data_IF_568467411075
#
_entry.id   IF_568467411075
#
_cell.length_a   1.000
_cell.length_b   1.000
_cell.length_c   1.000
_cell.angle_alpha   90.00
_cell.angle_beta   90.00
_cell.angle_gamma   90.00
#
_symmetry.space_group_name_H-M   'P 1'
#
loop_
_entity.id
_entity.type
_entity.pdbx_description
1 polymer ?
#
# COMPACT_ATOMS: atom_id res chain seq x y z
N UNK A 1 4.18 -35.20 8.56
CA UNK A 1 4.64 -33.93 7.86
C UNK A 1 3.75 -33.13 7.78
N UNK A 2 2.34 -32.98 8.05
CA UNK A 2 1.39 -32.15 8.29
C UNK A 2 1.54 -31.95 9.77
N UNK A 3 1.54 -32.55 10.87
CA UNK A 3 1.22 -32.28 12.24
C UNK A 3 2.51 -31.97 12.34
N UNK A 4 3.82 -32.15 11.65
CA UNK A 4 5.34 -31.57 12.27
C UNK A 4 5.29 -30.12 11.65
N UNK A 5 4.76 -30.00 10.68
CA UNK A 5 4.76 -28.32 10.13
C UNK A 5 4.01 -27.63 11.05
N UNK A 6 2.95 -27.62 11.78
CA UNK A 6 1.91 -27.46 12.89
C UNK A 6 2.64 -27.35 14.00
N UNK A 7 3.40 -28.41 14.47
CA UNK A 7 4.12 -28.10 15.65
C UNK A 7 5.34 -27.74 15.40
N UNK A 8 5.54 -26.99 14.64
CA UNK A 8 7.12 -26.09 13.79
C UNK A 8 6.65 -24.93 14.06
N UNK A 9 5.37 -24.44 13.45
CA UNK A 9 4.98 -23.45 13.39
C UNK A 9 4.68 -22.96 14.98
N UNK A 10 4.02 -23.96 15.72
CA UNK A 10 3.92 -23.87 17.07
C UNK A 10 4.97 -23.35 18.44
N UNK A 11 6.15 -23.55 17.49
CA UNK A 11 7.93 -23.53 18.06
C UNK A 11 8.36 -22.21 17.76
N UNK A 12 9.27 -21.86 17.94
CA UNK A 12 10.45 -20.63 17.61
C UNK A 12 10.89 -20.80 16.04
N UNK A 13 11.11 -22.38 15.95
CA UNK A 13 11.07 -22.13 14.13
C UNK A 13 9.91 -21.65 13.27
N UNK A 14 8.64 -21.60 13.74
CA UNK A 14 7.90 -21.05 13.23
C UNK A 14 7.70 -20.20 12.23
N UNK A 15 8.73 -18.82 12.82
CA UNK A 15 8.74 -17.97 12.11
C UNK A 15 10.29 -18.22 10.59
N UNK A 16 10.93 -19.16 10.65
CA UNK A 16 11.38 -19.94 9.72
C UNK A 16 10.36 -20.31 8.32
N UNK A 17 8.83 -20.59 8.60
CA UNK A 17 8.19 -21.46 8.11
C UNK A 17 7.24 -20.12 7.61
N UNK A 18 6.53 -19.13 8.51
CA UNK A 18 5.67 -18.38 8.42
C UNK A 18 5.65 -16.81 8.61
N UNK A 19 7.61 -16.16 8.56
CA UNK A 19 7.79 -15.36 8.81
C UNK A 19 7.53 -14.53 10.06
N UNK A 20 6.53 -15.33 11.10
CA UNK A 20 5.78 -14.43 12.29
C UNK A 20 6.25 -15.53 13.58
N UNK A 21 6.24 -14.97 14.77
CA UNK A 21 6.44 -16.05 16.52
C UNK A 21 4.83 -16.31 16.20
N UNK A 22 5.14 -17.34 17.03
CA UNK A 22 3.80 -18.41 17.44
C UNK A 22 2.87 -17.61 17.46
N UNK A 23 2.82 -16.95 19.06
CA UNK A 23 1.74 -15.77 19.35
C UNK A 23 0.89 -15.02 18.12
N UNK A 24 1.93 -14.51 17.48
CA UNK A 24 1.51 -13.05 16.39
C UNK A 24 0.72 -14.37 15.30
N UNK A 25 1.25 -15.47 14.85
CA UNK A 25 0.54 -16.47 14.12
C UNK A 25 -0.92 -16.68 14.98
N UNK A 26 -0.85 -16.86 16.16
CA UNK A 26 -2.50 -17.50 16.96
C UNK A 26 -3.50 -16.05 16.72
N UNK A 27 -2.94 -14.62 16.97
CA UNK A 27 -3.64 -13.65 16.90
C UNK A 27 -3.92 -13.17 15.78
N UNK A 28 -3.36 -13.80 14.70
CA UNK A 28 -3.82 -13.69 13.23
C UNK A 28 -4.69 -14.54 12.66
N UNK A 29 -4.77 -15.63 13.33
CA UNK A 29 -5.46 -16.66 12.65
C UNK A 29 -6.86 -16.56 13.50
N UNK A 30 -7.23 -15.81 15.46
CA UNK A 30 -8.25 -15.42 16.02
C UNK A 30 -8.78 -14.24 15.64
N UNK A 31 -8.05 -13.33 14.78
CA UNK A 31 -8.31 -11.94 13.86
C UNK A 31 -9.28 -12.32 12.55
N UNK A 32 -8.58 -13.64 12.06
CA UNK A 32 -9.03 -13.62 10.94
C UNK A 32 -10.65 -14.51 11.06
N UNK A 33 -10.74 -15.52 11.90
CA UNK A 33 -11.66 -16.31 12.47
C UNK A 33 -13.26 -15.22 12.87
N UNK A 34 -13.18 -14.48 14.08
CA UNK A 34 -13.18 -13.04 14.50
C UNK A 34 -13.57 -12.37 13.43
N UNK A 35 -13.07 -11.50 12.69
CA UNK A 35 -13.25 -10.60 11.94
C UNK A 35 -13.19 -10.50 10.23
N UNK A 36 -12.52 -11.59 9.98
CA UNK A 36 -12.23 -12.38 8.85
C UNK A 36 -13.08 -12.96 7.88
N UNK A 37 -14.51 -13.81 8.78
CA UNK A 37 -14.92 -14.72 8.91
C UNK A 37 -14.75 -16.21 8.08
N UNK A 38 -13.37 -16.50 8.65
CA UNK A 38 -12.37 -17.63 8.34
C UNK A 38 -12.38 -18.67 9.34
N UNK A 39 -13.37 -19.57 8.90
CA UNK A 39 -14.03 -20.63 9.78
C UNK A 39 -13.63 -22.15 9.40
N UNK A 40 -13.48 -22.48 10.46
CA UNK A 40 -12.80 -24.03 10.15
C UNK A 40 -13.50 -24.91 9.08
N UNK A 41 -13.02 -26.13 8.29
CA UNK A 41 -13.76 -26.92 7.88
C UNK A 41 -13.44 -28.33 8.49
N UNK A 42 -14.28 -29.51 7.90
CA UNK A 42 -14.37 -30.87 7.95
C UNK A 42 -12.62 -31.18 7.97
N UNK A 43 -12.05 -30.85 7.32
CA UNK A 43 -10.68 -31.60 6.80
C UNK A 43 -9.63 -30.64 7.47
N UNK A 44 -10.05 -29.15 8.18
CA UNK A 44 -8.01 -28.60 8.41
C UNK A 44 -9.37 -26.87 8.90
N UNK A 45 -8.04 -27.16 10.09
CA UNK A 45 -8.45 -25.52 11.16
C UNK A 45 -8.27 -24.62 10.44
N UNK A 46 -8.61 -23.56 11.35
CA UNK A 46 -8.25 -21.92 10.51
C UNK A 46 -6.62 -21.91 10.50
N UNK A 47 -5.84 -22.05 11.69
CA UNK A 47 -4.28 -22.11 11.63
C UNK A 47 -3.74 -23.21 10.22
N UNK A 48 -4.55 -24.31 9.91
CA UNK A 48 -3.99 -24.83 8.87
C UNK A 48 -3.84 -24.49 7.43
N UNK A 49 -5.42 -23.54 7.36
CA UNK A 49 -5.56 -22.85 6.58
C UNK A 49 -4.62 -21.86 6.42
N UNK A 50 -4.55 -20.92 7.07
CA UNK A 50 -3.60 -20.09 6.99
C UNK A 50 -1.64 -20.10 7.00
N UNK A 51 -1.56 -21.33 7.88
CA UNK A 51 -0.19 -21.69 7.77
C UNK A 51 0.49 -22.01 6.42
N UNK A 52 -0.69 -22.99 5.34
CA UNK A 52 -0.59 -23.10 3.96
C UNK A 52 -0.39 -21.69 3.08
N UNK A 53 -1.39 -20.89 3.30
CA UNK A 53 -1.31 -19.42 2.41
C UNK A 53 0.07 -18.46 2.86
N UNK A 54 0.06 -18.58 4.17
CA UNK A 54 1.57 -17.57 4.75
C UNK A 54 2.62 -18.62 4.19
N UNK A 55 2.85 -19.59 4.17
CA UNK A 55 4.17 -20.82 3.87
C UNK A 55 3.81 -20.67 1.68
N UNK A 56 2.94 -20.42 1.00
CA UNK A 56 2.91 -19.85 -0.33
C UNK A 56 3.43 -18.57 -0.15
N UNK A 57 3.16 -17.84 0.40
CA UNK A 57 3.74 -16.19 0.24
C UNK A 57 4.63 -15.82 0.61
N UNK A 58 5.57 -16.31 1.83
CA UNK A 58 6.75 -16.28 2.22
C UNK A 58 7.47 -16.75 1.73
N UNK A 59 7.58 -18.26 0.87
CA UNK A 59 8.72 -18.58 -0.19
C UNK A 59 8.35 -18.71 -1.38
N UNK A 60 7.43 -18.02 -1.83
CA UNK A 60 6.98 -18.54 -3.24
C UNK A 60 7.00 -19.82 -3.56
N UNK A 61 5.96 -20.32 -2.88
CA UNK A 61 6.36 -21.63 -3.39
C UNK A 61 5.22 -22.20 -4.48
N UNK A 62 5.15 -22.89 -5.08
CA UNK A 62 4.04 -23.92 -6.34
C UNK A 62 2.76 -24.33 -4.83
N UNK A 63 2.06 -24.41 -5.95
CA UNK A 63 0.46 -25.45 -5.31
C UNK A 63 0.81 -26.87 -4.98
N UNK A 64 1.64 -27.38 -5.88
CA UNK A 64 2.14 -28.91 -5.94
C UNK A 64 3.18 -28.89 -4.38
N UNK A 65 4.22 -28.13 -4.43
CA UNK A 65 4.75 -28.55 -2.87
C UNK A 65 3.80 -28.48 -1.74
N UNK A 66 2.74 -27.37 -1.74
CA UNK A 66 1.76 -27.27 -0.27
C UNK A 66 1.39 -28.96 -0.41
N UNK A 67 0.63 -29.51 -1.80
CA UNK A 67 0.22 -30.56 -1.75
C UNK A 67 0.59 -31.52 -1.20
N UNK A 68 1.98 -31.59 -1.06
CA UNK A 68 3.00 -32.91 -0.73
C UNK A 68 3.15 -32.44 0.69
N UNK A 69 3.65 -31.35 1.55
CA UNK A 69 3.53 -30.97 2.34
C UNK A 69 2.54 -31.27 3.42
N UNK A 70 1.96 -30.71 3.19
CA UNK A 70 0.14 -30.80 3.90
C UNK A 70 -0.92 -31.89 3.49
N UNK A 71 -0.44 -32.54 2.24
CA UNK A 71 -1.06 -34.28 2.15
C UNK A 71 -2.32 -33.82 1.67
N UNK A 72 -2.59 -32.52 0.82
CA UNK A 72 -4.46 -32.40 0.83
C UNK A 72 -4.03 -31.90 -1.27
N UNK A 73 -5.40 -32.24 -1.75
CA UNK A 73 -5.83 -31.68 -3.00
C UNK A 73 -5.19 -30.81 -3.49
N UNK A 74 -4.73 -30.31 -4.35
CA UNK A 74 -4.08 -29.02 -5.33
C UNK A 74 -5.95 -28.50 -5.17
N UNK A 75 -6.65 -28.67 -5.51
CA UNK A 75 -7.82 -27.99 -5.50
C UNK A 75 -8.46 -27.53 -4.02
N UNK A 76 -8.21 -28.29 -3.08
CA UNK A 76 -8.32 -27.83 -1.92
C UNK A 76 -7.30 -27.06 -1.19
N UNK A 77 -5.98 -27.20 -1.72
CA UNK A 77 -4.81 -26.17 -1.24
C UNK A 77 -5.61 -24.59 -1.96
N UNK A 78 -6.07 -24.91 -3.36
CA UNK A 78 -6.23 -23.87 -3.71
C UNK A 78 -7.80 -23.02 -3.07
N UNK A 79 -8.31 -23.93 -2.76
CA UNK A 79 -9.69 -23.02 -2.37
C UNK A 79 -9.12 -22.46 -0.62
N UNK A 80 -8.22 -22.82 -0.15
CA UNK A 80 -7.92 -22.53 1.21
C UNK A 80 -7.56 -21.43 1.18
N UNK A 81 -6.42 -21.18 -0.18
CA UNK A 81 -5.28 -20.19 -0.36
C UNK A 81 -6.31 -19.13 -0.20
N UNK A 82 -7.48 -19.00 -1.54
CA UNK A 82 -8.36 -17.90 -1.65
C UNK A 82 -9.08 -17.65 -0.31
N UNK A 83 -9.93 -18.69 0.35
CA UNK A 83 -10.50 -17.98 1.92
C UNK A 83 -9.78 -17.23 2.47
N UNK A 84 -8.38 -17.75 2.59
CA UNK A 84 -7.59 -17.04 3.62
C UNK A 84 -7.32 -15.32 2.97
N UNK A 85 -7.11 -15.35 1.81
CA UNK A 85 -6.95 -14.03 1.36
C UNK A 85 -8.43 -13.22 1.25
N UNK A 86 -9.58 -13.57 1.10
CA UNK A 86 -10.80 -12.99 1.22
C UNK A 86 -10.81 -12.81 2.58
N UNK A 87 -10.40 -13.60 3.51
CA UNK A 87 -10.67 -13.49 5.00
C UNK A 87 -9.60 -12.01 5.24
N UNK A 88 -8.48 -11.73 4.85
CA UNK A 88 -7.55 -10.90 4.71
C UNK A 88 -7.93 -9.70 4.39
N UNK A 89 -8.50 -9.55 3.28
CA UNK A 89 -9.16 -8.65 2.71
C UNK A 89 -10.26 -8.05 3.88
N UNK A 90 -11.44 -8.71 4.18
CA UNK A 90 -12.40 -8.47 4.76
C UNK A 90 -11.68 -7.40 6.37
N UNK A 91 -10.78 -7.51 6.43
CA UNK A 91 -10.02 -6.72 7.74
C UNK A 91 -9.29 -5.14 7.45
N UNK A 92 -9.36 -5.07 6.13
CA UNK A 92 -9.45 -3.66 5.24
C UNK A 92 -10.23 -2.44 6.29
N UNK A 93 -10.91 -2.47 6.61
CA UNK A 93 -11.84 -1.84 7.03
C UNK A 93 -11.61 -1.42 8.34
N UNK A 94 -10.98 -2.62 8.94
CA UNK A 94 -10.32 -2.40 10.35
C UNK A 94 -9.30 -2.18 10.43
N UNK A 95 -8.34 -2.39 9.75
CA UNK A 95 -6.62 -1.63 9.79
C UNK A 95 -6.16 -0.92 9.20
N UNK A 96 -6.82 -0.43 8.14
CA UNK A 96 -6.49 0.42 7.05
C UNK A 96 -6.85 1.94 7.46
N UNK A 97 -7.08 2.26 8.01
CA UNK A 97 -7.15 3.71 8.68
C UNK A 97 -6.68 4.94 8.48
N UNK A 98 -7.35 5.51 7.45
CA UNK A 98 -6.73 7.20 7.19
C UNK A 98 -7.11 8.31 8.24
N UNK A 99 -5.82 8.81 8.76
CA UNK A 99 -5.99 10.23 9.64
C UNK A 99 -6.38 10.87 8.86
N UNK A 100 -7.17 11.65 9.68
CA UNK A 100 -8.15 12.98 9.24
C UNK A 100 -7.35 13.84 9.44
N UNK A 101 -6.47 14.11 10.28
CA UNK A 101 -5.29 15.56 9.93
C UNK A 101 -5.34 16.20 10.79
N UNK A 102 -6.06 15.86 12.20
CA UNK A 102 -6.80 16.72 12.92
C UNK A 102 -5.71 17.20 14.21
N UNK A 103 -4.83 16.29 14.37
CA UNK A 103 -3.75 16.22 15.11
C UNK A 103 -2.05 16.14 14.17
N UNK A 104 -1.46 16.30 15.04
CA UNK A 104 -0.37 16.61 14.64
C UNK A 104 0.44 15.83 14.84
N UNK A 105 0.99 14.81 14.39
CA UNK A 105 1.57 12.92 14.87
C UNK A 105 3.25 14.43 15.43
N UNK A 106 3.18 12.73 17.07
CA UNK A 106 4.15 13.33 17.75
C UNK A 106 5.44 13.19 17.37
N UNK A 107 5.83 12.65 16.43
CA UNK A 107 7.03 12.70 15.57
C UNK A 107 7.44 14.02 15.28
N UNK A 108 6.63 14.60 15.16
CA UNK A 108 6.88 15.86 14.38
C UNK A 108 6.64 16.92 15.38
N UNK A 109 5.44 17.12 16.16
CA UNK A 109 5.80 17.80 17.49
C UNK A 109 6.66 18.14 18.31
N UNK A 110 7.47 17.14 19.00
CA UNK A 110 8.28 17.07 19.54
C UNK A 110 9.45 17.24 18.97
N UNK A 111 9.66 17.54 17.50
CA UNK A 111 11.17 17.67 16.52
C UNK A 111 11.01 19.38 15.83
N UNK A 112 12.05 19.94 16.48
CA UNK A 112 12.50 20.80 16.01
C UNK A 112 12.81 21.85 14.67
N UNK A 113 13.61 20.24 13.84
CA UNK A 113 13.64 19.89 13.02
C UNK A 113 12.42 19.78 11.73
N UNK A 114 11.44 19.36 11.92
CA UNK A 114 10.02 18.76 11.43
C UNK A 114 8.68 19.76 11.63
N UNK A 115 8.95 20.51 13.00
CA UNK A 115 7.76 21.29 13.56
C UNK A 115 8.26 22.99 13.11
N UNK A 116 7.61 23.83 12.59
CA UNK A 116 6.74 23.88 12.25
C UNK A 116 5.85 23.24 10.56
N UNK A 117 7.28 23.16 9.95
CA UNK A 117 7.27 22.87 8.33
C UNK A 117 6.47 21.77 8.31
N UNK A 118 6.24 20.55 8.52
CA UNK A 118 5.39 19.55 8.51
C UNK A 118 4.13 19.02 9.41
N UNK A 119 3.96 20.25 10.18
CA UNK A 119 3.33 20.20 11.10
C UNK A 119 1.70 19.77 10.82
N UNK A 120 0.93 19.66 9.13
CA UNK A 120 0.08 19.55 8.66
C UNK A 120 0.23 18.21 8.36
N UNK A 121 1.55 17.23 7.92
CA UNK A 121 1.64 15.94 7.74
C UNK A 121 1.16 14.51 7.99
N UNK A 122 0.12 13.91 7.54
CA UNK A 122 -0.89 12.97 7.75
C UNK A 122 0.53 11.82 7.90
N UNK A 123 1.57 11.58 6.69
CA UNK A 123 2.01 10.70 6.30
C UNK A 123 2.68 10.68 4.86
N UNK A 124 3.06 9.20 4.28
CA UNK A 124 3.52 9.26 2.84
C UNK A 124 2.39 8.91 2.04
N UNK A 125 2.81 8.83 0.96
CA UNK A 125 2.02 8.06 -0.26
C UNK A 125 3.14 7.87 -1.38
N UNK A 126 3.18 6.46 -1.24
CA UNK A 126 4.31 6.59 -2.93
C UNK A 126 3.87 5.51 -3.72
N UNK A 127 4.26 5.02 -5.20
CA UNK A 127 3.89 4.32 -5.73
C UNK A 127 4.55 2.67 -6.27
N UNK A 128 4.52 1.92 -5.65
CA UNK A 128 5.13 0.39 -6.06
C UNK A 128 4.80 -0.26 -6.69
N UNK A 129 6.15 -0.96 -7.52
CA UNK A 129 5.99 -2.10 -8.78
C UNK A 129 6.14 -3.34 -8.62
N UNK A 130 5.07 -4.05 -8.08
CA UNK A 130 5.12 -5.75 -8.11
C UNK A 130 5.06 -6.79 -9.49
N UNK A 131 6.04 -7.20 -9.65
CA UNK A 131 5.83 -8.19 -10.69
C UNK A 131 4.99 -9.45 -10.67
N UNK A 132 4.59 -9.08 -12.17
CA UNK A 132 2.57 -9.93 -12.14
C UNK A 132 3.34 -11.13 -13.44
N UNK A 133 2.08 -12.44 -13.91
CA UNK A 133 2.76 -12.66 -14.48
C UNK A 133 0.89 -12.93 -15.02
N UNK A 134 1.16 -12.08 -16.28
CA UNK A 134 -0.32 -11.82 -17.05
C UNK A 134 0.14 -12.72 -18.56
N UNK A 135 -1.31 -12.85 -19.19
CA UNK A 135 -1.15 -13.58 -20.44
C UNK A 135 -0.46 -12.77 -21.51
N UNK A 136 0.16 -13.39 -22.30
CA UNK A 136 0.87 -12.73 -23.49
C UNK A 136 0.57 -11.12 -24.59
N UNK A 137 -0.80 -11.47 -24.18
CA UNK A 137 -1.78 -10.44 -24.82
C UNK A 137 -1.74 -9.15 -24.06
N UNK A 138 -1.46 -9.37 -22.73
CA UNK A 138 -1.67 -8.33 -21.72
C UNK A 138 -0.56 -7.57 -21.46
N UNK A 139 0.56 -8.77 -21.43
CA UNK A 139 1.84 -8.25 -21.13
C UNK A 139 2.10 -7.21 -21.47
N UNK A 140 2.17 -6.19 -22.55
CA UNK A 140 2.47 -5.01 -23.27
C UNK A 140 1.98 -4.12 -21.96
N UNK A 141 0.33 -4.00 -21.36
CA UNK A 141 0.37 -3.23 -20.51
C UNK A 141 0.86 -3.16 -19.51
N UNK A 142 1.43 -4.22 -18.83
CA UNK A 142 2.05 -4.16 -17.42
C UNK A 142 3.56 -3.87 -17.50
N UNK A 143 4.05 -4.02 -18.51
CA UNK A 143 5.59 -4.11 -18.94
C UNK A 143 6.03 -2.16 -18.80
N UNK A 144 5.67 -1.66 -17.48
CA UNK A 144 6.54 -0.21 -17.88
C UNK A 144 8.24 -0.30 -18.05
N UNK A 145 8.58 0.47 -17.19
CA UNK A 145 10.13 0.87 -16.85
C UNK A 145 10.99 -0.22 -16.59
N UNK A 146 10.63 -1.40 -16.17
CA UNK A 146 10.98 -2.82 -16.50
C UNK A 146 10.92 -3.87 -17.03
N UNK A 147 11.91 -4.76 -17.36
CA UNK A 147 11.83 -5.97 -18.42
C UNK A 147 11.05 -6.92 -18.51
N UNK A 148 9.89 -6.50 -17.34
CA UNK A 148 8.98 -7.59 -16.49
C UNK A 148 7.90 -6.97 -16.53
N UNK A 149 6.42 -7.59 -16.79
CA UNK A 149 5.25 -6.71 -16.36
C UNK A 149 4.91 -7.05 -14.65
N UNK A 150 4.58 -5.97 -14.45
CA UNK A 150 4.68 -5.37 -13.08
C UNK A 150 2.56 -5.09 -13.03
N UNK A 151 2.44 -4.74 -11.45
CA UNK A 151 1.35 -3.72 -11.27
C UNK A 151 1.67 -2.85 -10.43
N UNK A 152 1.23 -1.79 -10.48
CA UNK A 152 1.73 -0.36 -9.66
C UNK A 152 0.77 -0.56 -8.44
N UNK A 153 1.08 -0.20 -7.77
CA UNK A 153 0.06 -0.38 -6.65
C UNK A 153 0.60 1.43 -5.07
N UNK A 154 -0.41 1.78 -5.56
CA UNK A 154 0.05 3.25 -4.22
C UNK A 154 -0.54 2.68 -3.32
N UNK A 155 0.32 3.31 -2.05
CA UNK A 155 0.15 3.00 -0.99
C UNK A 155 0.13 4.49 -0.18
N UNK A 156 -0.09 4.58 1.18
CA UNK A 156 -0.32 5.40 1.89
C UNK A 156 0.10 4.79 3.39
N UNK A 157 0.68 5.73 3.74
CA UNK A 157 1.33 5.07 5.65
C UNK A 157 1.41 6.41 6.42
N UNK A 158 1.46 5.91 7.66
CA UNK A 158 1.42 6.82 8.86
C UNK A 158 2.64 6.70 9.15
N UNK A 159 3.42 7.72 10.38
CA UNK A 159 4.36 7.93 10.72
C UNK A 159 4.78 6.55 11.95
N UNK A 160 3.61 5.98 11.79
CA UNK A 160 4.35 4.58 12.79
C UNK A 160 4.55 3.22 11.85
N UNK A 161 4.63 3.56 10.76
CA UNK A 161 4.97 3.13 9.36
C UNK A 161 3.68 1.60 9.14
N UNK A 162 2.58 2.15 9.53
CA UNK A 162 1.29 1.20 9.46
C UNK A 162 1.18 2.04 7.98
N UNK A 163 0.25 0.96 7.08
CA UNK A 163 -0.51 1.57 6.16
C UNK A 163 -1.88 1.94 6.40
N UNK A 164 -2.12 3.00 5.96
CA UNK A 164 -3.91 3.55 5.99
C UNK A 164 -4.58 3.41 4.97
N UNK A 165 -4.04 3.56 3.37
CA UNK A 165 -4.74 3.42 1.83
C UNK A 165 -3.58 2.35 1.53
N UNK A 166 -4.10 1.69 0.39
CA UNK A 166 -3.58 0.79 -0.33
C UNK A 166 -4.61 0.58 -1.69
N UNK A 167 -3.97 1.02 -2.47
CA UNK A 167 -5.07 1.18 -4.00
C UNK A 167 -3.88 -0.25 -4.75
N UNK A 168 -4.14 -1.07 -4.89
CA UNK A 168 -3.83 -2.03 -5.54
C UNK A 168 -4.64 -2.05 -7.50
N UNK A 169 -4.14 -2.98 -8.13
CA UNK A 169 -5.11 -3.13 -9.68
C UNK A 169 -4.61 -2.41 -11.11
N UNK A 170 -3.22 -1.33 -10.52
CA UNK A 170 -2.72 -1.06 -11.99
C UNK A 170 -2.02 -1.02 -12.81
N UNK A 171 -1.90 -1.09 -14.10
CA UNK A 171 -0.85 -1.44 -15.13
C UNK A 171 0.08 -0.97 -14.81
N UNK A 172 0.89 -1.70 -14.61
CA UNK A 172 3.03 -0.91 -14.94
C UNK A 172 3.16 0.13 -15.66
N UNK A 173 2.19 0.40 -16.47
CA UNK A 173 2.77 1.65 -17.42
C UNK A 173 1.78 2.64 -17.04
N UNK A 174 0.98 2.71 -16.10
CA UNK A 174 -0.25 3.14 -15.45
C UNK A 174 1.28 4.54 -14.84
N UNK A 175 1.03 5.89 -15.00
CA UNK A 175 1.39 7.03 -14.40
C UNK A 175 1.28 7.29 -13.20
N UNK A 176 2.73 7.40 -11.97
CA UNK A 176 1.28 7.97 -10.74
C UNK A 176 0.62 8.95 -10.50
N UNK A 177 0.68 9.90 -11.35
CA UNK A 177 -0.64 11.20 -11.49
C UNK A 177 -1.59 10.56 -11.71
N UNK A 178 -1.71 9.11 -12.52
CA UNK A 178 -3.33 8.55 -13.35
C UNK A 178 -3.53 7.66 -11.79
N UNK A 179 -2.89 7.38 -11.26
CA UNK A 179 -3.13 6.24 -10.41
C UNK A 179 -3.53 6.89 -8.92
N UNK A 180 -2.64 8.38 -8.79
CA UNK A 180 -3.27 9.03 -7.69
C UNK A 180 -4.83 9.47 -8.26
N UNK A 181 -4.96 10.18 -9.25
CA UNK A 181 -6.01 10.71 -9.92
C UNK A 181 -7.09 10.15 -9.30
N UNK A 182 -6.89 8.68 -10.00
CA UNK A 182 -8.18 7.50 -9.27
C UNK A 182 -8.19 7.64 -7.67
N UNK A 183 -6.92 7.76 -7.37
CA UNK A 183 -7.25 7.03 -5.93
C UNK A 183 -8.03 8.68 -5.19
N UNK A 184 -8.02 9.32 -5.50
CA UNK A 184 -9.01 10.40 -5.15
C UNK A 184 -10.49 10.40 -5.75
N UNK A 185 -10.72 9.89 -6.66
CA UNK A 185 -12.39 9.98 -7.28
C UNK A 185 -12.35 8.94 -7.06
N UNK A 186 -12.34 7.63 -6.49
CA UNK A 186 -12.76 6.42 -6.49
C UNK A 186 -14.25 6.55 -5.29
N UNK A 187 -15.00 5.37 -5.11
CA UNK A 187 -15.78 5.40 -4.15
C UNK A 187 -15.03 5.37 -2.91
N UNK A 188 -14.27 4.47 -2.80
CA UNK A 188 -13.37 4.36 -1.57
C UNK A 188 -11.91 5.46 -1.41
N UNK A 189 -12.34 6.86 -1.67
CA UNK A 189 -10.94 7.54 -1.59
C UNK A 189 -9.68 7.75 -0.54
N UNK A 190 -8.68 8.01 -1.57
CA UNK A 190 -7.67 8.69 -0.43
C UNK A 190 -7.98 9.68 -0.17
N UNK A 191 -8.02 9.95 0.97
CA UNK A 191 -8.46 10.87 2.11
C UNK A 191 -7.18 11.97 1.92
N UNK A 192 -7.06 13.16 1.42
CA UNK A 192 -6.15 14.38 1.44
C UNK A 192 -6.59 15.18 2.58
N UNK A 193 -6.02 15.94 3.29
CA UNK A 193 -6.46 16.81 4.56
C UNK A 193 -6.61 17.98 3.09
N UNK A 194 -8.08 18.61 3.80
CA UNK A 194 -7.80 20.23 2.80
C UNK A 194 -6.98 21.11 3.45
N UNK A 195 -6.73 22.46 2.99
CA UNK A 195 -6.25 23.82 3.34
C UNK A 195 -7.48 24.11 4.08
N UNK A 196 -7.79 24.58 4.93
CA UNK A 196 -8.62 25.08 5.94
C UNK A 196 -8.79 26.83 5.17
N UNK A 197 -8.08 27.61 4.60
CA UNK A 197 -8.48 28.42 3.65
C UNK A 197 -8.87 28.24 2.42
N UNK A 198 -10.45 28.61 2.60
CA UNK A 198 -10.84 28.25 1.28
C UNK A 198 -10.90 29.59 0.26
N UNK A 199 -10.20 30.88 0.54
CA UNK A 199 -10.33 32.06 -0.08
C UNK A 199 -8.70 31.63 -1.12
N UNK A 200 -7.70 30.83 -0.60
CA UNK A 200 -6.12 30.37 -0.78
C UNK A 200 -7.02 29.45 -1.89
N UNK A 201 -7.78 28.06 -1.60
CA UNK A 201 -8.28 27.20 -2.66
C UNK A 201 -8.87 27.94 -3.60
N UNK A 202 -9.64 28.69 -3.53
CA UNK A 202 -10.48 29.15 -4.59
C UNK A 202 -9.66 30.29 -5.64
N UNK A 203 -8.34 30.89 -5.17
CA UNK A 203 -7.34 31.75 -6.03
C UNK A 203 -6.56 30.61 -6.68
N UNK A 204 -6.46 29.63 -6.44
CA UNK A 204 -5.75 28.37 -6.80
C UNK A 204 -6.36 27.81 -7.67
N UNK A 205 -8.14 27.69 -7.83
CA UNK A 205 -8.94 26.81 -8.50
C UNK A 205 -8.95 28.06 -9.60
N UNK A 206 -9.24 29.38 -9.22
CA UNK A 206 -9.00 30.22 -10.39
C UNK A 206 -8.40 30.27 -11.61
N UNK A 207 -7.43 30.27 -10.73
CA UNK A 207 -5.74 30.20 -11.71
C UNK A 207 -5.97 29.44 -12.71
N UNK A 208 -6.00 27.96 -12.20
CA UNK A 208 -6.04 27.14 -12.94
C UNK A 208 -7.10 26.77 -14.17
N UNK A 209 -8.26 26.98 -13.48
CA UNK A 209 -9.84 27.24 -14.56
C UNK A 209 -9.10 28.40 -15.58
N UNK A 210 -8.63 28.94 -15.91
CA UNK A 210 -8.23 30.29 -15.94
C UNK A 210 -6.84 30.18 -17.27
N UNK A 211 -6.10 29.26 -16.79
CA UNK A 211 -4.97 28.19 -17.61
C UNK A 211 -5.63 27.71 -18.96
N UNK A 212 -5.54 28.23 -20.46
CA UNK A 212 -6.53 28.33 -21.41
C UNK A 212 -5.90 26.49 -21.95
N UNK A 213 -6.86 26.00 -22.34
CA UNK A 213 -6.96 24.31 -22.98
C UNK A 213 -6.48 24.72 -24.48
N UNK A 214 -5.93 25.77 -24.85
CA UNK A 214 -5.29 25.99 -26.02
C UNK A 214 -3.50 26.13 -26.06
N UNK A 215 -3.21 26.29 -24.83
CA UNK A 215 -1.39 26.25 -24.46
C UNK A 215 -1.41 24.85 -24.80
N UNK A 216 -2.26 23.69 -24.15
CA UNK A 216 -1.77 22.41 -23.71
C UNK A 216 -1.62 21.60 -25.81
N UNK A 217 -2.22 22.63 -26.52
CA UNK A 217 -1.86 21.64 -27.81
C UNK A 217 -0.74 21.96 -28.77
N UNK A 218 -0.09 22.81 -28.07
CA UNK A 218 1.21 23.63 -29.00
C UNK A 218 2.09 23.69 -27.74
N UNK A 219 2.17 23.71 -26.57
CA UNK A 219 3.15 23.55 -25.71
C UNK A 219 3.63 21.89 -24.95
N UNK A 220 4.27 21.30 -25.43
CA UNK A 220 4.53 19.98 -25.14
C UNK A 220 6.03 19.76 -24.32
N UNK A 221 6.37 20.59 -24.33
CA UNK A 221 7.86 21.12 -23.67
C UNK A 221 8.28 22.03 -22.59
N UNK A 222 7.48 23.13 -23.27
CA UNK A 222 8.62 24.46 -22.44
C UNK A 222 7.95 25.28 -21.07
N UNK A 223 6.60 24.56 -21.24
CA UNK A 223 5.94 25.59 -20.03
C UNK A 223 6.25 24.18 -18.69
N UNK A 224 6.02 23.10 -19.18
CA UNK A 224 6.51 21.98 -17.55
C UNK A 224 7.92 22.20 -16.98
N UNK A 225 8.69 22.95 -18.14
CA UNK A 225 9.79 23.22 -17.00
C UNK A 225 9.96 24.48 -16.20
N UNK A 226 9.30 25.12 -16.55
CA UNK A 226 8.68 26.62 -15.72
C UNK A 226 8.02 25.89 -14.91
N UNK A 227 6.78 25.29 -14.72
CA UNK A 227 6.32 24.82 -13.24
C UNK A 227 7.01 24.01 -12.66
N UNK A 228 8.23 23.30 -13.01
CA UNK A 228 8.93 22.16 -12.43
C UNK A 228 9.98 23.35 -11.70
N UNK A 229 10.35 24.23 -12.49
CA UNK A 229 11.11 25.54 -11.73
C UNK A 229 10.94 26.45 -10.90
N UNK A 230 9.40 26.58 -11.01
CA UNK A 230 8.75 27.62 -9.69
C UNK A 230 8.64 26.13 -8.79
N UNK A 231 8.39 25.10 -8.89
CA UNK A 231 8.59 24.05 -7.69
C UNK A 231 9.92 23.56 -7.19
N UNK A 232 10.54 23.58 -7.94
CA UNK A 232 12.30 23.48 -7.35
C UNK A 232 12.79 25.20 -6.35
N UNK A 233 12.56 26.01 -7.05
CA UNK A 233 12.52 27.47 -6.40
C UNK A 233 11.51 27.41 -5.52
N UNK A 234 10.51 26.77 -5.01
CA UNK A 234 9.47 27.50 -3.84
C UNK A 234 10.68 26.26 -2.66
N UNK A 235 10.65 24.41 -3.02
CA UNK A 235 11.42 23.57 -2.36
C UNK A 235 12.92 24.21 -2.04
N UNK A 236 13.53 24.81 -2.50
CA UNK A 236 14.57 25.38 -2.05
C UNK A 236 15.01 26.77 -1.25
N UNK A 237 13.42 27.55 -0.91
CA UNK A 237 13.92 28.38 -0.42
C UNK A 237 13.02 27.64 0.82
N UNK A 238 11.85 26.55 1.13
CA UNK A 238 11.32 25.73 2.75
C UNK A 238 13.12 25.13 2.96
N UNK A 239 13.68 24.56 2.26
CA UNK A 239 14.86 23.93 2.33
C UNK A 239 16.03 24.86 3.03
N UNK A 240 15.93 25.94 2.73
CA UNK A 240 16.84 27.17 3.40
C UNK A 240 16.47 27.74 4.52
N UNK A 241 15.52 28.09 4.67
CA UNK A 241 14.62 28.21 6.11
C UNK A 241 14.80 27.32 7.03
N UNK A 242 14.35 25.99 6.71
CA UNK A 242 14.50 25.23 7.44
C UNK A 242 16.22 24.97 8.32
N UNK A 243 16.71 24.53 7.33
CA UNK A 243 18.03 24.82 7.41
C UNK A 243 18.79 25.90 8.10
N UNK A 244 18.51 27.15 8.21
CA UNK A 244 18.85 28.05 9.53
C UNK A 244 18.08 27.97 10.42
N UNK A 245 16.78 28.07 10.71
CA UNK A 245 16.47 27.50 12.43
C UNK A 245 16.71 26.28 12.90
N UNK A 246 17.27 25.18 12.06
CA UNK A 246 18.07 24.22 12.61
C UNK A 246 19.63 24.62 12.84
N UNK A 247 19.84 25.35 12.37
CA UNK A 247 21.47 25.59 12.44
C UNK A 247 21.17 26.79 14.01
N UNK A 248 20.44 27.33 14.15
CA UNK A 248 20.33 28.33 15.36
C UNK A 248 19.55 27.63 16.60
#
# INVERSE_FOLDING_TARGET
>A
MRAQIMTQIASTEGRKIVRMGPETFLDLCDKLQQFGRLFPTRQATVEEQVAKTLYILTHNVRNREIQFWFRRSGETTSRHFHRVIRSLIELEDKYLKQPDGSEIPLEILGNNKFYPYFKDCVGAIDGTHVRVKVSSKDAPKYRGRKDFPTQNVLVACSFDLRFTYVLCGWEGTASDSRVLKNALCRSDPLNVPTDPDEELIAEVDEELANQSPSQHRNILRDDDDEYARLGENLRDSIATTMWRDYSS
#
